data_IF_662402160454
#
_entry.id   IF_662402160454
#
_cell.length_a   1.000
_cell.length_b   1.000
_cell.length_c   1.000
_cell.angle_alpha   90.00
_cell.angle_beta   90.00
_cell.angle_gamma   90.00
#
_symmetry.space_group_name_H-M   'P 1'
#
loop_
_entity.id
_entity.type
_entity.pdbx_description
1 polymer ?
#
# COMPACT_ATOMS: atom_id res chain seq x y z
N UNK A 1 -11.86 11.08 -5.07
CA UNK A 1 -13.58 11.46 -5.48
C UNK A 1 -13.53 10.46 -6.19
N UNK A 2 -14.52 8.77 -6.30
CA UNK A 2 -14.83 8.08 -7.35
C UNK A 2 -15.88 8.68 -8.15
N UNK A 3 -15.71 8.38 -9.25
CA UNK A 3 -17.25 8.74 -10.26
C UNK A 3 -17.89 7.33 -10.61
N UNK A 4 -18.92 7.22 -9.62
CA UNK A 4 -19.56 5.51 -9.09
C UNK A 4 -20.52 5.45 -10.27
N UNK A 5 -19.83 4.73 -11.06
CA UNK A 5 -20.97 4.08 -12.13
C UNK A 5 -21.91 3.77 -11.75
N UNK A 6 -23.37 3.89 -11.56
CA UNK A 6 -24.17 3.82 -10.73
C UNK A 6 -25.22 2.17 -11.66
N UNK A 7 -24.33 2.05 -12.88
CA UNK A 7 -24.59 0.46 -13.10
C UNK A 7 -23.52 -0.95 -12.72
N UNK A 8 -22.95 -0.32 -11.35
CA UNK A 8 -22.10 -1.29 -11.14
C UNK A 8 -21.91 -1.23 -9.19
N UNK A 9 -22.22 -2.62 -8.89
CA UNK A 9 -22.59 -3.33 -7.60
C UNK A 9 -20.79 -3.53 -6.93
N UNK A 10 -20.67 -3.22 -6.12
CA UNK A 10 -19.57 -4.04 -5.41
C UNK A 10 -20.20 -4.82 -4.38
N UNK A 11 -20.19 -5.96 -4.05
CA UNK A 11 -20.78 -6.77 -3.21
C UNK A 11 -19.34 -7.25 -1.76
N UNK A 12 -19.57 -6.99 -0.83
CA UNK A 12 -19.12 -7.17 0.72
C UNK A 12 -19.71 -8.70 1.47
N UNK A 13 -18.67 -9.96 1.19
CA UNK A 13 -19.53 -10.94 1.87
C UNK A 13 -19.72 -10.54 3.76
N UNK A 14 -19.66 -9.88 4.05
CA UNK A 14 -19.08 -9.23 5.39
C UNK A 14 -20.12 -10.39 6.75
N UNK A 15 -20.60 -11.49 6.38
CA UNK A 15 -21.09 -12.49 7.09
C UNK A 15 -20.50 -13.42 7.27
N UNK A 16 -19.97 -13.72 9.25
CA UNK A 16 -19.49 -14.77 9.34
C UNK A 16 -19.97 -15.88 8.94
N UNK A 17 -21.32 -15.57 8.82
CA UNK A 17 -22.21 -16.90 8.46
C UNK A 17 -22.08 -17.06 6.60
N UNK A 18 -22.31 -18.50 6.04
CA UNK A 18 -21.75 -18.17 5.09
C UNK A 18 -23.07 -17.71 4.13
N UNK A 19 -22.53 -16.50 3.03
CA UNK A 19 -23.69 -16.17 2.99
C UNK A 19 -25.27 -16.89 2.20
N UNK A 20 -25.97 -16.96 3.24
CA UNK A 20 -27.25 -18.15 2.50
C UNK A 20 -28.21 -17.88 1.63
N UNK A 21 -27.60 -16.72 1.65
CA UNK A 21 -28.52 -16.75 -0.04
C UNK A 21 -27.32 -15.52 -0.90
N UNK A 22 -27.43 -15.58 -2.39
CA UNK A 22 -26.80 -15.09 -3.24
C UNK A 22 -28.27 -14.47 -3.64
N UNK A 23 -29.30 -14.01 -2.92
CA UNK A 23 -30.44 -14.00 -4.05
C UNK A 23 -30.53 -12.37 -4.06
N UNK A 24 -29.68 -11.64 -3.40
CA UNK A 24 -30.06 -10.38 -3.32
C UNK A 24 -29.43 -9.53 -4.43
N UNK A 25 -27.93 -10.47 -5.14
CA UNK A 25 -26.75 -10.33 -5.85
C UNK A 25 -27.42 -10.84 -7.38
N UNK A 26 -28.04 -11.80 -7.19
CA UNK A 26 -28.94 -12.34 -8.11
C UNK A 26 -30.23 -11.35 -8.73
N UNK A 27 -31.01 -10.80 -7.89
CA UNK A 27 -31.65 -9.23 -7.61
C UNK A 27 -30.78 -8.60 -8.61
N UNK A 28 -29.85 -7.87 -8.25
CA UNK A 28 -29.57 -6.66 -8.84
C UNK A 28 -28.93 -7.24 -10.27
N UNK A 29 -28.10 -8.60 -10.43
CA UNK A 29 -27.90 -8.64 -11.71
C UNK A 29 -29.17 -8.60 -12.63
N UNK A 30 -30.23 -9.08 -12.30
CA UNK A 30 -31.81 -9.58 -12.99
C UNK A 30 -32.51 -7.91 -13.29
N UNK A 31 -32.39 -6.49 -12.41
CA UNK A 31 -32.08 -5.25 -12.74
C UNK A 31 -31.14 -5.00 -13.93
N UNK A 32 -30.44 -5.69 -14.35
CA UNK A 32 -29.60 -5.34 -15.67
C UNK A 32 -27.55 -4.44 -14.72
N UNK A 33 -27.66 -4.32 -13.21
CA UNK A 33 -26.76 -4.00 -12.83
C UNK A 33 -25.42 -5.62 -13.15
N UNK A 34 -24.45 -4.79 -12.81
CA UNK A 34 -22.99 -5.25 -13.16
C UNK A 34 -22.23 -5.25 -11.56
N UNK A 35 -21.62 -6.53 -11.34
CA UNK A 35 -20.65 -7.10 -10.64
C UNK A 35 -19.28 -6.55 -10.64
N UNK A 36 -18.87 -5.60 -10.45
CA UNK A 36 -17.74 -5.23 -10.63
C UNK A 36 -16.60 -5.75 -9.57
N UNK A 37 -17.13 -5.92 -8.61
CA UNK A 37 -16.34 -6.51 -7.56
C UNK A 37 -16.92 -7.73 -6.47
N UNK A 38 -16.07 -8.14 -6.05
CA UNK A 38 -16.74 -9.07 -4.74
C UNK A 38 -15.68 -9.46 -4.06
N UNK A 39 -16.19 -9.48 -2.61
CA UNK A 39 -15.11 -9.37 -1.21
C UNK A 39 -15.29 -10.68 -1.01
N UNK A 40 -14.73 -11.34 -0.51
CA UNK A 40 -14.40 -12.83 0.11
C UNK A 40 -13.90 -12.92 1.26
N UNK A 41 -14.20 -13.18 2.17
CA UNK A 41 -13.13 -13.62 3.49
C UNK A 41 -12.84 -15.10 3.47
N UNK A 42 -11.81 -15.63 3.83
CA UNK A 42 -10.86 -16.80 4.11
C UNK A 42 -11.38 -18.34 4.38
N UNK A 43 -12.52 -17.63 5.67
CA UNK A 43 -13.46 -18.48 5.93
C UNK A 43 -14.79 -19.45 5.14
N UNK A 44 -14.59 -18.41 4.42
CA UNK A 44 -14.91 -18.55 2.81
C UNK A 44 -14.62 -19.72 1.63
N UNK A 45 -13.50 -18.93 1.45
CA UNK A 45 -12.37 -19.75 0.86
C UNK A 45 -11.86 -21.26 1.03
N UNK A 46 -11.90 -21.36 2.26
CA UNK A 46 -11.98 -22.47 2.47
C UNK A 46 -12.65 -23.46 2.31
N UNK A 47 -14.09 -23.17 3.07
CA UNK A 47 -15.40 -23.71 2.50
C UNK A 47 -15.31 -23.51 1.21
N UNK A 48 -14.92 -23.06 0.38
CA UNK A 48 -15.22 -23.11 -1.31
C UNK A 48 -14.07 -24.16 -1.81
N UNK A 49 -13.23 -24.29 -0.92
CA UNK A 49 -12.07 -25.48 -1.36
C UNK A 49 -12.49 -26.79 -1.03
N UNK A 50 -13.58 -27.09 -0.12
CA UNK A 50 -13.98 -28.21 0.33
C UNK A 50 -15.74 -28.40 0.06
N UNK A 51 -16.37 -27.37 -1.03
CA UNK A 51 -17.85 -27.04 -1.44
C UNK A 51 -17.13 -27.07 -3.23
N UNK A 52 -16.39 -27.55 -3.39
CA UNK A 52 -15.48 -27.25 -4.71
C UNK A 52 -16.23 -27.19 -6.24
N UNK A 53 -17.38 -27.10 -6.67
CA UNK A 53 -18.28 -27.39 -7.44
C UNK A 53 -19.22 -25.89 -8.31
N UNK A 54 -19.75 -25.49 -6.97
CA UNK A 54 -20.93 -24.68 -6.98
C UNK A 54 -20.61 -22.94 -7.04
N UNK A 55 -19.97 -22.95 -6.10
CA UNK A 55 -19.49 -21.30 -5.77
C UNK A 55 -18.34 -21.01 -6.63
N UNK A 56 -17.34 -21.78 -7.28
CA UNK A 56 -16.04 -21.13 -7.96
C UNK A 56 -17.26 -21.04 -9.43
N UNK A 57 -17.93 -22.41 -9.64
CA UNK A 57 -18.19 -22.12 -10.99
C UNK A 57 -19.16 -21.15 -11.39
N UNK A 58 -19.78 -20.36 -9.81
CA UNK A 58 -20.64 -19.11 -10.22
C UNK A 58 -19.80 -17.90 -10.13
N UNK A 59 -18.72 -17.96 -9.86
CA UNK A 59 -17.72 -16.82 -9.85
C UNK A 59 -17.49 -16.98 -11.07
N UNK A 60 -17.41 -17.92 -11.41
CA UNK A 60 -16.55 -18.20 -13.43
C UNK A 60 -17.83 -17.42 -13.89
N UNK A 61 -18.86 -17.51 -13.53
CA UNK A 61 -20.31 -16.89 -14.58
C UNK A 61 -20.81 -15.73 -13.67
N UNK A 62 -20.28 -14.89 -13.52
CA UNK A 62 -20.70 -13.74 -12.91
C UNK A 62 -20.19 -12.53 -13.75
N UNK A 63 -21.47 -12.06 -14.61
CA UNK A 63 -21.37 -11.21 -15.49
C UNK A 63 -20.62 -9.76 -15.09
N UNK A 64 -19.62 -9.82 -15.89
CA UNK A 64 -18.78 -7.81 -15.39
C UNK A 64 -18.30 -7.75 -14.10
N UNK A 65 -18.00 -9.32 -13.48
CA UNK A 65 -16.95 -9.46 -12.26
C UNK A 65 -15.63 -9.08 -12.95
N UNK A 66 -15.10 -7.82 -12.43
CA UNK A 66 -13.75 -7.03 -12.98
C UNK A 66 -12.99 -7.11 -12.07
N UNK A 67 -13.23 -7.41 -10.83
CA UNK A 67 -12.01 -7.32 -9.27
C UNK A 67 -12.92 -8.61 -8.52
N UNK A 68 -11.56 -9.00 -8.12
CA UNK A 68 -12.00 -9.87 -6.46
C UNK A 68 -10.98 -9.38 -6.09
N UNK A 69 -11.57 -9.52 -4.22
CA UNK A 69 -10.70 -9.05 -2.80
C UNK A 69 -10.80 -10.39 -2.09
N UNK A 70 -9.73 -10.86 -1.84
CA UNK A 70 -9.30 -12.01 -0.59
C UNK A 70 -8.87 -11.24 0.81
N UNK A 71 -9.84 -11.14 1.19
CA UNK A 71 -9.26 -10.86 3.17
C UNK A 71 -9.04 -12.31 3.21
N UNK A 72 -7.41 -12.20 4.29
CA UNK A 72 -6.99 -13.16 5.07
C UNK A 72 -7.01 -13.02 6.46
N UNK A 73 -7.32 -13.89 7.35
CA UNK A 73 -7.64 -14.30 8.74
C UNK A 73 -6.75 -15.24 9.09
N UNK A 74 -6.40 -16.40 8.47
CA UNK A 74 -5.38 -17.25 8.64
C UNK A 74 -4.03 -17.86 7.38
N UNK A 75 -3.85 -16.56 6.88
CA UNK A 75 -2.98 -16.78 5.69
C UNK A 75 -3.62 -17.22 4.42
N UNK A 76 -2.93 -17.07 3.28
CA UNK A 76 -3.07 -18.07 2.19
C UNK A 76 -3.38 -19.40 1.95
N UNK A 77 -4.48 -20.03 1.55
CA UNK A 77 -4.53 -21.40 1.57
C UNK A 77 -3.77 -21.71 0.57
N UNK A 78 -2.75 -23.08 1.63
CA UNK A 78 -2.16 -23.57 0.28
C UNK A 78 -2.85 -24.25 -1.04
N UNK A 79 -3.78 -23.99 -1.53
CA UNK A 79 -4.96 -24.58 -2.55
C UNK A 79 -4.81 -22.89 -3.61
N UNK A 80 -4.12 -21.89 -2.99
CA UNK A 80 -3.96 -20.38 -3.59
C UNK A 80 -3.95 -20.57 -5.18
N UNK A 81 -2.47 -21.09 -5.76
CA UNK A 81 -1.88 -21.33 -7.13
C UNK A 81 -3.32 -21.78 -7.80
N UNK A 82 -3.96 -22.96 -7.10
CA UNK A 82 -5.13 -23.65 -7.90
C UNK A 82 -6.26 -22.55 -8.37
N UNK A 83 -6.49 -21.53 -6.97
CA UNK A 83 -7.56 -20.83 -7.37
C UNK A 83 -7.00 -19.61 -8.24
N UNK A 84 -5.74 -19.18 -8.19
CA UNK A 84 -5.08 -18.32 -9.39
C UNK A 84 -5.37 -18.92 -10.99
N UNK A 85 -5.19 -20.09 -10.97
CA UNK A 85 -5.74 -20.82 -12.36
C UNK A 85 -7.29 -20.92 -12.79
N UNK A 86 -7.82 -20.72 -11.29
CA UNK A 86 -9.11 -21.09 -11.65
C UNK A 86 -9.63 -19.51 -11.98
N UNK A 87 -9.73 -18.64 -11.34
CA UNK A 87 -9.68 -17.43 -11.56
C UNK A 87 -9.21 -16.61 -12.63
N UNK A 88 -7.84 -17.63 -13.32
CA UNK A 88 -7.06 -16.64 -14.79
C UNK A 88 -8.40 -17.12 -15.62
N UNK A 89 -8.88 -18.02 -15.56
CA UNK A 89 -10.45 -18.57 -16.94
C UNK A 89 -11.20 -17.41 -17.00
N UNK A 90 -11.83 -16.80 -16.11
CA UNK A 90 -12.59 -16.18 -16.09
C UNK A 90 -12.81 -14.46 -17.31
N UNK A 91 -13.18 -14.40 -18.23
CA UNK A 91 -13.14 -13.67 -18.95
C UNK A 91 -13.20 -12.02 -19.50
N UNK A 92 -13.33 -11.41 -17.76
CA UNK A 92 -13.70 -10.28 -17.17
C UNK A 92 -12.84 -9.71 -16.26
N UNK A 93 -12.17 -10.80 -15.75
CA UNK A 93 -11.13 -10.64 -14.36
C UNK A 93 -10.24 -9.82 -14.70
N UNK A 94 -9.75 -8.58 -14.01
CA UNK A 94 -8.91 -7.84 -14.23
C UNK A 94 -7.90 -7.46 -12.85
N UNK A 95 -8.58 -7.34 -11.58
CA UNK A 95 -8.09 -6.95 -10.40
C UNK A 95 -8.50 -8.53 -9.46
N UNK A 96 -7.18 -8.53 -8.57
CA UNK A 96 -6.96 -9.83 -7.47
C UNK A 96 -6.42 -8.69 -6.39
N UNK A 97 -7.28 -8.39 -5.36
CA UNK A 97 -6.79 -8.25 -3.78
C UNK A 97 -6.58 -9.39 -2.89
N UNK A 98 -4.92 -9.30 -2.18
CA UNK A 98 -5.23 -10.11 -1.01
C UNK A 98 -4.83 -8.95 0.14
N UNK A 99 -5.76 -9.39 0.88
CA UNK A 99 -5.33 -8.62 2.60
C UNK A 99 -5.51 -9.01 3.54
N UNK A 100 -4.08 -8.62 3.83
CA UNK A 100 -3.77 -9.51 5.64
C UNK A 100 -4.41 -8.57 6.33
N UNK A 101 -5.81 -8.95 7.09
CA UNK A 101 -6.54 -8.23 8.19
C UNK A 101 -6.04 -8.70 9.62
N UNK A 102 -5.06 -9.72 9.58
CA UNK A 102 -4.72 -9.98 10.97
C UNK A 102 -3.14 -9.22 11.26
N UNK A 103 -2.95 -7.91 11.34
CA UNK A 103 -1.73 -7.28 11.59
C UNK A 103 -1.22 -7.44 13.43
N UNK A 104 -1.98 -8.18 13.86
CA UNK A 104 -2.04 -8.55 15.53
C UNK A 104 -1.73 -9.93 15.80
N UNK A 105 -1.69 -10.84 15.19
CA UNK A 105 -1.54 -12.41 15.38
C UNK A 105 -0.48 -12.80 14.81
N UNK A 106 0.27 -13.16 15.67
CA UNK A 106 2.14 -13.79 14.92
C UNK A 106 1.68 -15.12 13.89
N UNK A 107 0.78 -15.39 13.20
CA UNK A 107 0.46 -16.40 12.10
C UNK A 107 0.79 -15.40 10.67
N UNK A 108 1.20 -16.26 10.31
CA UNK A 108 2.80 -15.54 9.13
C UNK A 108 2.04 -15.51 7.93
N UNK A 109 2.16 -14.13 7.23
CA UNK A 109 2.41 -13.73 6.13
C UNK A 109 2.70 -14.77 4.94
N UNK A 110 3.68 -15.84 5.60
CA UNK A 110 4.08 -17.51 5.48
C UNK A 110 3.47 -17.54 3.95
N UNK A 111 1.93 -17.86 4.15
CA UNK A 111 1.42 -18.11 2.76
C UNK A 111 1.59 -17.54 1.80
N UNK A 112 1.40 -16.61 1.70
CA UNK A 112 1.47 -15.12 0.80
C UNK A 112 3.66 -15.35 0.74
N UNK A 113 4.21 -15.25 1.15
CA UNK A 113 5.30 -15.18 1.24
C UNK A 113 5.73 -16.42 0.14
N UNK A 114 5.14 -18.20 0.78
CA UNK A 114 5.54 -18.84 -0.16
C UNK A 114 5.02 -18.59 -1.51
N UNK A 115 4.02 -18.04 -2.18
CA UNK A 115 3.69 -17.96 -3.34
C UNK A 115 4.53 -17.27 -3.64
N UNK A 116 5.08 -15.74 -3.22
CA UNK A 116 5.45 -15.46 -4.02
C UNK A 116 7.34 -15.71 -3.99
N UNK A 117 7.74 -16.56 -3.28
CA UNK A 117 9.03 -17.03 -3.17
C UNK A 117 9.05 -18.01 -3.98
N UNK A 118 8.07 -18.62 -4.73
CA UNK A 118 7.42 -19.58 -5.82
C UNK A 118 8.11 -18.91 -6.89
N UNK A 119 7.37 -17.68 -6.99
CA UNK A 119 6.86 -17.23 -8.75
C UNK A 119 8.87 -16.29 -8.66
N UNK A 120 8.69 -15.42 -7.52
CA UNK A 120 9.63 -14.25 -7.48
C UNK A 120 10.78 -14.66 -6.32
N UNK A 121 11.33 -15.69 -5.74
CA UNK A 121 12.26 -15.73 -5.12
C UNK A 121 12.40 -14.63 -3.91
N UNK A 122 11.34 -14.74 -3.39
CA UNK A 122 11.41 -13.18 -2.14
C UNK A 122 11.66 -13.45 -0.88
N UNK A 123 11.97 -14.32 -0.16
CA UNK A 123 12.64 -15.31 0.71
C UNK A 123 13.03 -13.87 1.62
N UNK A 124 14.45 -13.42 1.33
CA UNK A 124 14.62 -12.07 2.08
C UNK A 124 13.84 -11.14 2.20
N UNK A 125 12.70 -10.74 1.26
CA UNK A 125 12.08 -9.70 1.62
C UNK A 125 10.83 -9.94 2.41
N UNK A 126 10.99 -10.91 3.36
CA UNK A 126 9.60 -11.56 4.06
C UNK A 126 10.56 -11.49 5.61
N UNK A 127 11.73 -11.70 5.87
CA UNK A 127 12.11 -12.25 6.84
C UNK A 127 12.43 -10.28 7.81
N UNK A 128 12.45 -9.27 6.87
CA UNK A 128 12.13 -8.19 7.55
C UNK A 128 10.86 -7.48 7.47
N UNK A 129 10.18 -7.20 6.60
CA UNK A 129 8.51 -6.89 6.20
C UNK A 129 7.65 -8.08 6.20
N UNK A 130 6.59 -7.33 6.79
CA UNK A 130 5.56 -8.02 6.64
C UNK A 130 4.57 -7.64 4.94
N UNK A 131 3.77 -8.27 4.09
CA UNK A 131 3.17 -7.94 3.09
C UNK A 131 1.66 -7.92 3.67
N UNK A 132 0.98 -6.88 3.91
CA UNK A 132 -0.26 -6.02 4.39
C UNK A 132 -1.12 -6.74 2.99
N UNK A 133 -0.77 -5.90 2.26
CA UNK A 133 -1.29 -6.11 0.83
C UNK A 133 -0.85 -6.49 -0.50
N UNK A 134 -1.45 -7.48 -1.63
CA UNK A 134 -0.77 -7.55 -2.75
C UNK A 134 -2.00 -7.39 -3.40
N UNK A 135 -2.16 -6.79 -4.65
CA UNK A 135 -2.83 -6.26 -5.51
C UNK A 135 -2.44 -6.94 -7.01
N UNK A 136 -2.94 -7.89 -6.96
CA UNK A 136 -2.31 -8.62 -8.51
C UNK A 136 -3.77 -7.67 -9.81
N UNK A 137 -2.80 -7.40 -10.69
CA UNK A 137 -3.51 -7.10 -12.29
C UNK A 137 -3.32 -8.05 -13.41
N UNK A 138 -4.41 -8.13 -14.14
CA UNK A 138 -4.41 -8.84 -15.94
C UNK A 138 -4.32 -8.07 -16.49
N UNK A 139 -3.31 -7.98 -17.92
CA UNK A 139 -3.60 -7.64 -18.88
C UNK A 139 -4.76 -8.52 -19.89
N UNK A 140 -5.69 -8.16 -19.75
CA UNK A 140 -6.28 -8.89 -20.98
C UNK A 140 -6.44 -8.50 -22.27
N UNK A 141 -5.44 -7.17 -22.70
CA UNK A 141 -5.36 -7.30 -24.33
C UNK A 141 -4.14 -7.59 -24.88
N UNK A 142 -2.95 -8.40 -23.95
CA UNK A 142 -1.95 -8.91 -24.66
C UNK A 142 -1.84 -10.00 -24.80
N UNK A 143 -2.35 -10.22 -25.92
CA UNK A 143 -2.92 -12.16 -26.58
C UNK A 143 -1.47 -12.95 -26.74
N UNK A 144 -0.30 -12.85 -26.17
CA UNK A 144 0.87 -13.91 -26.51
C UNK A 144 1.92 -13.67 -25.30
N UNK A 145 1.66 -13.04 -24.00
CA UNK A 145 2.72 -13.67 -22.97
C UNK A 145 1.88 -14.57 -21.81
N UNK A 146 2.78 -15.39 -21.84
CA UNK A 146 2.60 -16.13 -19.93
C UNK A 146 2.37 -15.76 -18.95
N UNK A 147 2.40 -14.61 -18.67
CA UNK A 147 2.48 -13.85 -17.57
C UNK A 147 1.06 -13.36 -17.25
N UNK A 148 -0.22 -14.24 -17.02
CA UNK A 148 -1.47 -13.95 -16.81
C UNK A 148 -2.00 -13.07 -15.49
N UNK A 149 -1.13 -12.74 -14.73
CA UNK A 149 -0.60 -11.80 -13.80
C UNK A 149 0.17 -11.17 -12.72
N UNK A 150 0.57 -9.77 -13.08
CA UNK A 150 1.53 -9.31 -12.16
C UNK A 150 1.31 -8.24 -10.70
N UNK A 151 1.78 -8.09 -10.60
CA UNK A 151 1.96 -7.51 -8.89
C UNK A 151 1.71 -5.70 -9.35
N UNK A 152 0.66 -5.31 -9.18
CA UNK A 152 0.29 -3.74 -9.45
C UNK A 152 0.69 -2.78 -8.14
N UNK A 153 0.48 -3.71 -6.96
CA UNK A 153 0.76 -2.89 -5.86
C UNK A 153 0.63 -3.95 -4.67
N UNK A 154 1.30 -3.14 -4.23
CA UNK A 154 1.98 -3.70 -2.61
C UNK A 154 1.90 -3.04 -1.35
N UNK A 155 2.04 -3.38 0.04
CA UNK A 155 1.85 -2.44 1.14
C UNK A 155 3.11 -3.59 1.83
N UNK A 156 4.21 -2.88 2.33
CA UNK A 156 5.15 -3.45 2.90
C UNK A 156 5.56 -2.64 4.50
N UNK A 157 5.23 -3.81 5.49
CA UNK A 157 5.18 -3.56 6.48
C UNK A 157 6.27 -3.88 7.52
N UNK A 158 7.37 -2.72 8.45
CA UNK A 158 8.54 -3.51 8.83
C UNK A 158 7.92 -4.67 9.96
N UNK A 159 8.52 -5.22 9.99
CA UNK A 159 8.64 -6.28 10.99
C UNK A 159 10.12 -6.52 11.86
N UNK A 160 10.88 -5.92 11.99
CA UNK A 160 12.14 -5.81 12.56
C UNK A 160 12.66 -4.71 12.32
N UNK A 161 13.31 -4.46 13.72
CA UNK A 161 14.68 -3.14 14.32
C UNK A 161 15.77 -3.33 12.69
N UNK A 162 15.98 -4.08 12.60
CA UNK A 162 17.45 -4.36 11.64
C UNK A 162 17.78 -4.67 10.39
N UNK A 163 16.84 -5.17 10.03
CA UNK A 163 16.29 -5.13 8.35
C UNK A 163 16.94 -4.17 7.30
N UNK A 164 17.45 -4.47 6.30
CA UNK A 164 18.24 -3.45 5.68
C UNK A 164 16.77 -2.93 4.85
N UNK A 165 16.45 -1.54 5.02
CA UNK A 165 15.54 -1.39 3.83
C UNK A 165 15.65 -0.87 2.44
N UNK A 166 16.95 -0.53 2.47
CA UNK A 166 17.53 -0.10 0.62
C UNK A 166 17.99 -1.83 0.52
N UNK A 167 17.73 -2.77 0.88
CA UNK A 167 17.73 -4.32 0.56
C UNK A 167 16.73 -4.47 0.26
N UNK A 168 15.98 -4.50 0.76
CA UNK A 168 13.82 -4.61 0.93
C UNK A 168 14.18 -4.32 -0.86
N UNK A 169 13.69 -2.61 -0.33
CA UNK A 169 13.57 -2.15 -1.64
C UNK A 169 13.94 -2.59 -3.12
N UNK A 170 15.26 -2.72 -3.25
CA UNK A 170 15.76 -3.42 -4.18
C UNK A 170 15.50 -4.37 -4.69
N UNK A 171 15.24 -5.79 -4.10
CA UNK A 171 14.63 -7.17 -4.02
C UNK A 171 13.00 -6.59 -4.53
N UNK A 172 12.48 -5.57 -4.01
CA UNK A 172 11.11 -5.40 -4.50
C UNK A 172 11.28 -4.71 -5.64
N UNK A 173 12.04 -4.05 -6.18
CA UNK A 173 12.01 -3.52 -7.15
C UNK A 173 12.37 -4.68 -8.47
N UNK A 174 13.40 -5.47 -8.26
CA UNK A 174 13.74 -6.21 -8.94
C UNK A 174 12.46 -7.52 -9.36
N UNK A 175 11.71 -7.76 -8.35
CA UNK A 175 10.70 -8.48 -8.29
C UNK A 175 9.43 -8.69 -8.73
N UNK A 176 9.17 -7.22 -8.64
CA UNK A 176 7.92 -6.81 -9.27
C UNK A 176 8.45 -5.33 -10.63
N UNK A 177 8.53 -5.40 -11.51
CA UNK A 177 8.80 -4.75 -12.52
C UNK A 177 7.63 -3.37 -12.84
N UNK A 178 6.32 -4.15 -12.68
CA UNK A 178 5.23 -3.59 -13.33
C UNK A 178 4.33 -2.47 -12.30
N UNK A 179 5.28 -2.68 -10.99
CA UNK A 179 4.56 -2.19 -9.78
C UNK A 179 4.83 -0.79 -9.88
N UNK A 180 3.55 -0.43 -9.64
CA UNK A 180 2.22 0.64 -9.72
C UNK A 180 2.30 1.79 -8.64
N UNK A 181 1.86 0.55 -7.16
CA UNK A 181 1.86 1.35 -5.90
C UNK A 181 2.50 0.71 -4.94
N UNK A 182 3.25 1.36 -4.31
CA UNK A 182 4.04 1.04 -3.02
C UNK A 182 3.66 1.10 -1.64
N UNK A 183 3.09 1.00 -0.97
CA UNK A 183 2.78 1.42 0.60
C UNK A 183 3.72 1.15 1.53
N UNK A 184 4.42 1.51 2.11
CA UNK A 184 5.90 1.55 2.99
C UNK A 184 5.40 2.00 4.56
N UNK A 185 5.12 1.09 5.40
CA UNK A 185 5.33 1.57 6.79
C UNK A 185 6.18 1.37 7.57
N UNK A 186 6.87 1.99 8.11
CA UNK A 186 8.12 1.49 9.46
C UNK A 186 7.62 1.78 10.65
N UNK A 187 6.66 2.13 11.33
CA UNK A 187 6.30 1.96 12.47
C UNK A 187 7.14 1.72 13.65
N UNK A 188 7.69 0.37 13.70
CA UNK A 188 8.48 -0.85 14.57
C UNK A 188 10.15 -0.61 13.70
N UNK A 189 10.26 0.39 12.95
CA UNK A 189 11.70 0.36 12.17
C UNK A 189 12.29 1.34 13.07
N UNK A 190 13.64 0.65 13.14
CA UNK A 190 14.87 2.04 13.96
C UNK A 190 15.69 2.02 13.44
N UNK A 191 16.27 1.37 12.26
CA UNK A 191 17.47 2.04 11.62
C UNK A 191 17.08 3.30 10.85
N UNK A 192 18.05 4.24 10.59
CA UNK A 192 18.31 5.24 9.70
C UNK A 192 19.15 4.80 8.34
N UNK A 193 18.51 5.96 7.80
CA UNK A 193 18.68 5.51 6.08
C UNK A 193 19.29 7.03 5.82
N UNK A 194 20.51 6.98 4.91
CA UNK A 194 20.38 8.47 4.18
C UNK A 194 19.66 8.74 3.12
N UNK A 195 19.18 9.88 2.75
CA UNK A 195 18.26 10.48 1.93
C UNK A 195 18.64 10.07 0.53
N UNK A 196 19.78 10.22 -0.16
CA UNK A 196 20.11 9.93 -1.28
C UNK A 196 20.13 8.51 -1.29
N UNK A 197 20.54 7.59 -0.59
CA UNK A 197 20.21 5.88 -1.06
C UNK A 197 18.98 5.64 -0.91
N UNK A 198 18.33 5.94 -0.38
CA UNK A 198 16.36 6.28 -0.36
C UNK A 198 16.17 6.35 -1.19
N UNK A 199 16.15 7.97 -1.84
CA UNK A 199 15.85 8.28 -2.78
C UNK A 199 16.69 7.31 -4.46
N UNK A 200 17.70 6.83 -4.42
CA UNK A 200 18.06 6.14 -5.69
C UNK A 200 17.88 4.87 -5.54
N UNK A 201 17.27 3.88 -3.88
CA UNK A 201 16.44 2.13 -4.71
C UNK A 201 14.87 3.07 -5.23
N UNK A 202 14.22 4.06 -4.80
CA UNK A 202 13.55 4.43 -5.50
C UNK A 202 13.46 4.65 -7.13
N UNK A 203 14.41 5.11 -7.34
CA UNK A 203 14.30 5.52 -9.09
C UNK A 203 14.60 3.82 -9.44
N UNK A 204 14.83 2.64 -8.99
CA UNK A 204 14.83 1.45 -9.64
C UNK A 204 13.18 0.92 -9.78
N UNK A 205 12.55 1.60 -9.33
CA UNK A 205 10.85 1.45 -9.77
C UNK A 205 10.31 1.75 -10.95
N UNK A 206 10.86 1.45 -12.05
CA UNK A 206 10.00 2.08 -13.42
C UNK A 206 8.98 2.25 -13.65
N UNK A 207 8.46 1.46 -12.84
CA UNK A 207 6.43 1.52 -13.29
C UNK A 207 5.72 2.20 -12.25
N UNK A 208 6.47 3.12 -11.07
CA UNK A 208 5.73 3.11 -9.87
C UNK A 208 5.24 4.71 -10.44
N UNK A 209 3.45 4.15 -9.89
CA UNK A 209 2.73 5.82 -10.27
C UNK A 209 2.67 6.63 -8.90
N UNK A 210 1.87 5.84 -7.78
CA UNK A 210 2.11 6.28 -6.25
C UNK A 210 2.61 5.73 -5.07
N UNK A 211 2.95 6.19 -4.36
CA UNK A 211 4.40 5.82 -3.13
C UNK A 211 3.56 6.51 -1.92
N UNK A 212 2.77 5.78 -0.68
CA UNK A 212 2.77 5.63 0.53
C UNK A 212 3.67 5.63 1.44
N UNK A 213 3.76 6.87 2.38
CA UNK A 213 4.93 6.65 3.40
C UNK A 213 4.95 6.71 4.85
N UNK A 214 4.62 5.58 5.45
CA UNK A 214 4.37 5.98 7.06
C UNK A 214 5.09 5.59 7.74
N UNK A 215 5.35 6.55 9.11
CA UNK A 215 7.00 6.12 9.87
C UNK A 215 7.94 6.25 9.03
N UNK A 216 8.56 7.36 7.86
CA UNK A 216 9.43 7.19 7.18
C UNK A 216 10.58 8.59 7.32
N UNK A 217 9.49 9.67 7.71
CA UNK A 217 10.52 10.70 7.68
C UNK A 217 11.35 10.66 8.73
N UNK A 218 10.58 9.88 10.30
CA UNK A 218 11.94 9.91 11.12
C UNK A 218 12.77 8.82 10.72
N UNK A 219 13.07 8.21 9.86
CA UNK A 219 14.14 7.14 9.78
C UNK A 219 15.53 7.67 8.47
N UNK A 220 14.79 9.05 8.11
CA UNK A 220 15.92 9.39 6.64
C UNK A 220 16.94 10.33 7.69
N UNK A 221 17.88 10.43 7.20
CA UNK A 221 18.94 11.46 7.51
C UNK A 221 19.60 12.04 6.46
N UNK A 222 18.68 13.67 6.41
CA UNK A 222 19.14 14.50 6.05
C UNK A 222 20.71 15.04 6.11
N UNK A 223 21.80 14.39 5.28
CA UNK A 223 23.23 15.60 5.44
C UNK A 223 22.82 16.77 5.81
N UNK A 224 23.81 16.94 6.58
CA UNK A 224 23.38 18.53 7.16
C UNK A 224 24.07 19.89 6.42
N UNK A 225 23.11 20.38 5.59
CA UNK A 225 23.54 21.54 5.06
C UNK A 225 24.43 22.53 5.78
N UNK A 226 25.71 22.08 5.46
CA UNK A 226 26.85 23.42 5.74
C UNK A 226 26.58 24.39 4.63
N UNK A 227 25.84 24.81 3.91
CA UNK A 227 25.69 25.14 2.55
C UNK A 227 24.18 26.24 2.46
N UNK A 228 24.11 27.32 2.66
CA UNK A 228 22.93 28.15 2.33
C UNK A 228 22.46 27.90 1.32
N UNK A 229 22.42 27.10 -0.11
CA UNK A 229 22.80 26.65 -0.92
C UNK A 229 21.06 26.10 -1.92
N UNK A 230 20.78 25.83 -0.84
CA UNK A 230 19.25 25.19 -1.67
C UNK A 230 17.89 26.01 -1.15
N UNK A 231 17.42 26.46 -2.49
CA UNK A 231 15.87 27.27 -2.44
C UNK A 231 15.27 26.18 -2.22
N UNK A 232 14.87 26.51 -1.38
CA UNK A 232 13.40 26.28 -0.67
C UNK A 232 12.07 26.73 -1.88
N UNK A 233 11.49 25.36 -2.83
CA UNK A 233 10.24 25.91 -3.15
C UNK A 233 9.03 26.39 -2.38
N UNK A 234 8.60 27.19 -2.78
CA UNK A 234 7.90 28.26 -1.95
C UNK A 234 6.66 27.24 -1.80
N UNK A 235 6.83 26.52 0.07
CA UNK A 235 5.50 25.40 0.69
C UNK A 235 4.63 26.06 1.09
N UNK A 236 3.26 26.09 0.33
CA UNK A 236 1.73 26.51 0.84
C UNK A 236 1.14 25.52 1.87
N UNK A 237 2.00 25.53 2.53
CA UNK A 237 1.36 24.59 3.77
C UNK A 237 0.26 25.29 4.34
N UNK A 238 -0.91 24.85 4.12
CA UNK A 238 -2.53 25.18 4.59
C UNK A 238 -2.94 23.77 6.50
N UNK A 239 -2.32 24.70 7.07
CA UNK A 239 -2.97 24.23 8.49
C UNK A 239 -4.06 24.10 8.44
N UNK A 240 -5.23 22.52 8.56
CA UNK A 240 -6.43 22.64 8.76
C UNK A 240 -7.14 22.97 10.53
N UNK A 241 -5.70 22.60 11.22
CA UNK A 241 -6.14 22.73 12.88
C UNK A 241 -5.26 23.13 13.71
N UNK A 242 -5.31 24.70 14.28
CA UNK A 242 -3.99 25.34 14.89
C UNK A 242 -3.54 24.52 16.31
N UNK A 243 -2.49 23.80 16.05
CA UNK A 243 -1.88 23.18 17.20
C UNK A 243 -1.40 24.60 17.89
N UNK A 244 -1.11 24.58 19.65
CA UNK A 244 -0.20 25.64 20.44
C UNK A 244 0.70 25.81 19.55
N UNK A 245 1.15 27.31 19.70
CA UNK A 245 2.06 28.24 18.72
C UNK A 245 3.39 27.11 19.15
N UNK A 246 3.81 26.79 20.17
CA UNK A 246 4.53 25.61 20.55
C UNK A 246 4.66 24.73 20.00
N UNK A 247 3.55 23.97 19.07
CA UNK A 247 3.26 22.31 18.49
C UNK A 247 3.70 22.65 16.95
N UNK A 248 4.00 24.33 16.26
CA UNK A 248 3.51 24.85 14.79
C UNK A 248 5.33 24.37 14.41
N UNK A 249 6.33 24.53 15.87
CA UNK A 249 7.44 24.82 15.22
C UNK A 249 8.38 23.37 14.99
N UNK A 250 8.19 21.95 15.34
CA UNK A 250 8.62 21.47 14.86
C UNK A 250 8.28 21.10 13.55
N UNK A 251 6.89 21.66 12.92
CA UNK A 251 5.91 20.80 11.80
C UNK A 251 6.61 21.16 10.29
N UNK A 252 6.88 23.16 10.73
CA UNK A 252 7.86 23.68 9.63
C UNK A 252 9.08 22.29 8.85
N UNK A 253 9.93 21.73 9.48
CA UNK A 253 10.88 21.34 9.38
C UNK A 253 10.58 20.36 8.62
N UNK A 254 9.58 19.37 9.74
CA UNK A 254 9.50 17.91 8.91
C UNK A 254 8.82 18.23 7.64
N UNK A 255 7.20 19.16 6.95
CA UNK A 255 7.30 19.20 6.29
C UNK A 255 8.06 19.72 4.95
N UNK A 256 8.88 20.41 5.29
CA UNK A 256 10.08 20.83 4.35
C UNK A 256 11.12 20.30 4.01
N UNK A 257 11.07 18.70 5.09
CA UNK A 257 11.84 17.83 4.90
C UNK A 257 11.39 16.24 3.68
N UNK A 258 10.18 16.77 3.77
CA UNK A 258 9.01 15.31 3.29
C UNK A 258 8.67 16.21 2.07
N UNK A 259 8.84 17.18 1.44
CA UNK A 259 8.78 17.80 0.19
C UNK A 259 10.11 17.97 -0.42
N UNK A 260 11.28 17.81 0.22
CA UNK A 260 12.68 17.88 -0.25
C UNK A 260 12.56 16.38 -0.64
N UNK A 261 11.68 15.37 0.05
CA UNK A 261 12.43 14.04 -0.31
C UNK A 261 11.64 13.49 -1.64
N UNK A 262 10.19 14.35 -1.63
CA UNK A 262 9.08 14.07 -2.48
C UNK A 262 9.99 14.90 -3.76
N UNK A 263 10.29 15.75 -3.72
CA UNK A 263 10.88 16.83 -4.72
C UNK A 263 12.15 15.65 -5.76
N UNK A 264 12.91 14.63 -4.84
CA UNK A 264 13.84 14.06 -5.39
C UNK A 264 13.64 13.03 -6.24
N UNK A 265 12.33 11.90 -4.99
CA UNK A 265 11.64 11.10 -5.86
C UNK A 265 11.23 11.46 -6.97
N UNK A 266 10.59 12.30 -7.18
CA UNK A 266 9.72 12.81 -8.51
C UNK A 266 10.66 12.94 -9.30
N UNK A 267 11.74 13.62 -8.89
CA UNK A 267 12.66 13.47 -9.95
C UNK A 267 13.71 12.78 -10.93
N UNK A 268 13.69 11.63 -9.80
CA UNK A 268 14.59 10.47 -10.57
C UNK A 268 13.77 9.76 -11.06
N UNK A 269 12.19 9.38 -10.24
CA UNK A 269 11.43 8.28 -10.98
C UNK A 269 10.42 9.33 -11.97
N UNK A 270 10.60 8.99 -12.98
CA UNK A 270 9.72 9.90 -13.77
C UNK A 270 7.99 9.29 -14.06
N UNK A 271 7.82 7.79 -13.35
CA UNK A 271 6.43 7.99 -13.95
C UNK A 271 5.64 8.15 -12.31
N UNK A 272 6.43 8.37 -11.20
CA UNK A 272 5.56 8.64 -10.15
C UNK A 272 4.36 9.89 -10.02
N UNK A 273 3.64 10.05 -9.93
CA UNK A 273 2.37 11.02 -9.95
C UNK A 273 2.14 11.64 -8.81
N UNK A 274 1.21 10.34 -7.53
CA UNK A 274 1.41 10.56 -6.53
C UNK A 274 2.07 10.63 -5.08
N UNK A 275 2.00 10.70 -4.15
CA UNK A 275 2.26 10.63 -2.77
C UNK A 275 1.39 10.99 -1.98
N UNK A 276 1.62 10.07 -0.83
CA UNK A 276 1.01 10.30 0.31
C UNK A 276 1.61 9.95 1.82
N UNK A 277 1.74 10.62 2.82
CA UNK A 277 2.70 10.78 3.96
C UNK A 277 1.81 10.40 5.13
N UNK A 278 2.12 9.93 6.10
CA UNK A 278 1.47 9.97 7.86
C UNK A 278 2.62 9.24 8.39
N UNK A 279 3.19 11.00 9.02
CA UNK A 279 4.23 10.36 10.16
C UNK A 279 3.98 10.98 11.58
N UNK A 280 4.05 10.26 12.41
CA UNK A 280 4.03 11.00 14.07
C UNK A 280 5.31 11.34 14.17
N UNK A 281 5.21 13.01 14.57
CA UNK A 281 5.75 13.81 14.86
C UNK A 281 6.42 13.90 16.77
N UNK A 282 7.33 13.85 16.75
CA UNK A 282 7.72 13.80 18.35
C UNK A 282 8.75 14.46 18.83
N UNK A 283 9.03 15.27 19.41
CA UNK A 283 10.06 16.50 20.22
C UNK A 283 10.59 15.15 21.57
N UNK A 284 12.01 14.88 21.45
CA UNK A 284 13.34 14.45 23.11
C UNK A 284 13.52 15.08 23.19
N UNK A 285 13.61 15.32 24.70
CA UNK A 285 13.46 16.42 25.85
C UNK A 285 14.83 17.39 25.19
N UNK A 286 15.60 16.88 24.55
CA UNK A 286 16.78 17.58 23.58
C UNK A 286 16.36 18.39 22.86
N UNK A 287 14.61 18.73 22.29
CA UNK A 287 14.26 19.71 21.16
C UNK A 287 14.61 18.88 19.75
N UNK A 288 15.38 17.63 19.81
CA UNK A 288 14.98 17.08 17.80
C UNK A 288 13.79 16.54 17.85
N UNK A 289 14.07 16.15 16.63
CA UNK A 289 12.50 14.69 15.94
C UNK A 289 13.21 13.44 16.33
N UNK A 290 12.15 12.66 16.97
CA UNK A 290 13.02 11.42 17.77
C UNK A 290 11.48 10.38 17.86
N UNK A 291 11.81 9.43 18.30
CA UNK A 291 10.48 8.32 17.79
C UNK A 291 10.11 8.60 19.66
N UNK A 292 9.05 8.40 19.64
CA UNK A 292 8.55 8.34 21.23
C UNK A 292 8.59 7.20 22.33
N UNK A 293 8.90 7.06 23.09
CA UNK A 293 8.65 6.62 23.84
C UNK A 293 7.35 5.76 24.47
N UNK A 294 6.99 4.70 25.19
CA UNK A 294 6.02 4.16 25.22
C UNK A 294 5.99 5.01 26.71
N UNK A 295 4.91 5.97 26.62
CA UNK A 295 4.35 7.30 27.89
C UNK A 295 4.70 8.40 28.00
N UNK A 296 5.16 8.73 26.40
CA UNK A 296 5.50 10.48 25.93
C UNK A 296 4.20 11.24 25.53
N UNK A 297 3.74 11.75 26.59
CA UNK A 297 2.66 12.83 25.91
C UNK A 297 1.81 13.26 25.40
N UNK A 298 1.53 14.12 24.40
CA UNK A 298 0.63 14.74 23.32
C UNK A 298 1.35 14.26 22.16
N UNK A 299 0.51 13.47 21.11
CA UNK A 299 1.41 12.84 20.08
C UNK A 299 0.59 13.48 19.11
N UNK A 300 1.73 14.39 18.09
CA UNK A 300 1.49 15.36 17.08
C UNK A 300 1.38 14.36 15.74
N UNK A 301 0.73 14.39 14.90
CA UNK A 301 0.47 13.81 13.69
C UNK A 301 0.70 14.71 11.97
N UNK A 302 1.71 14.67 11.32
CA UNK A 302 1.51 15.51 10.03
C UNK A 302 1.10 14.36 9.03
N UNK A 303 0.12 14.75 8.09
CA UNK A 303 -0.56 14.02 7.26
C UNK A 303 -0.31 14.40 5.79
N UNK A 304 -0.12 14.06 4.91
CA UNK A 304 0.13 14.47 3.84
C UNK A 304 -0.19 14.43 2.09
N UNK A 305 -0.73 15.18 1.22
CA UNK A 305 -0.82 13.90 -0.23
C UNK A 305 -0.28 15.50 -0.77
N UNK A 306 0.69 14.90 -2.18
CA UNK A 306 0.99 15.51 -2.93
C UNK A 306 1.19 14.79 -4.23
N UNK A 307 1.33 15.88 -4.99
CA UNK A 307 0.76 15.48 -6.49
C UNK A 307 1.83 16.24 -7.36
N UNK A 308 2.71 15.79 -8.31
CA UNK A 308 3.65 15.81 -9.69
C UNK A 308 2.78 16.65 -10.62
N UNK A 309 3.09 17.99 -10.59
CA UNK A 309 2.15 18.87 -11.36
C UNK A 309 2.41 19.19 -13.05
N UNK A 310 3.92 18.73 -13.41
CA UNK A 310 4.31 19.14 -14.66
C UNK A 310 5.16 18.60 -15.02
N UNK A 311 5.57 18.57 -16.73
CA UNK A 311 7.29 18.30 -17.07
C UNK A 311 8.46 18.21 -16.18
N UNK A 312 8.01 19.50 -15.11
CA UNK A 312 9.56 19.74 -14.62
C UNK A 312 9.20 18.75 -13.26
N UNK A 313 8.90 18.20 -13.41
CA UNK A 313 8.70 17.61 -11.86
C UNK A 313 8.15 18.33 -10.56
N UNK A 314 7.56 19.76 -10.47
CA UNK A 314 6.92 20.37 -9.51
C UNK A 314 6.29 19.77 -8.75
N UNK A 315 5.91 19.84 -7.34
CA UNK A 315 5.59 19.05 -6.68
C UNK A 315 4.60 19.83 -6.07
N UNK A 316 3.15 19.91 -5.31
CA UNK A 316 2.28 20.65 -5.23
C UNK A 316 1.47 19.39 -3.68
N UNK A 317 1.76 20.27 -2.42
CA UNK A 317 1.21 19.53 -1.54
C UNK A 317 0.67 20.20 -0.57
N UNK A 318 -0.24 19.25 0.23
CA UNK A 318 -1.34 19.76 0.81
C UNK A 318 -1.19 18.98 2.22
N UNK A 319 -0.61 19.78 3.56
CA UNK A 319 -0.80 18.84 4.42
C UNK A 319 -2.05 18.73 5.49
N UNK A 320 -2.03 18.14 6.34
CA UNK A 320 -3.24 18.12 7.77
C UNK A 320 -2.03 17.82 8.73
N UNK A 321 -2.27 18.80 10.06
CA UNK A 321 -1.72 18.53 11.09
C UNK A 321 -3.08 18.56 12.42
N UNK A 322 -2.89 16.85 12.88
CA UNK A 322 -3.53 16.48 14.09
C UNK A 322 -2.94 16.31 15.23
N UNK A 323 -3.47 16.83 16.78
CA UNK A 323 -2.80 16.12 17.56
C UNK A 323 -4.01 14.98 18.51
N UNK A 324 -3.29 14.60 19.36
CA UNK A 324 -4.26 13.14 19.81
C UNK A 324 -5.03 13.87 21.19
N UNK A 325 -5.97 13.75 21.86
CA UNK A 325 -6.14 14.54 23.32
C UNK A 325 -5.35 13.79 23.99
N UNK A 326 -4.79 14.61 25.20
CA UNK A 326 -3.89 13.93 26.14
C UNK A 326 -4.76 14.19 27.08
#
# INVERSE_FOLDING_TARGET
MHNDDLSKVTLSGYSRTPPESFSGLEKCLDHGMKLARYALHTLDAVKFHNHSSNTLKRVRTLPGLEGILLQLYHGIPASFPQWLSILSIHPTLKELWLIDELCSCDIPTTALISFLDEKYHCQDLTRGFDMECVVFNRDIGRSSSSQEWYVKAITLKSNSATTSLIQMLTLAASAFPELEVLTLRLEFHEAKYDVGDFVSVFAQFFSLRAVFLHDVYKRLIFESANDNSMPSPPVKITVYRAPNPDETIPIIPAASGILQITSLLAKQNKTLDFFSFKDEISRDEDGQLSCPGPGSGKLVFLEGELQVLNSNRDVDASFMVYSTPG
#
